data_IF_519546956121
#
_entry.id   IF_519546956121
#
_cell.length_a   1.000
_cell.length_b   1.000
_cell.length_c   1.000
_cell.angle_alpha   90.00
_cell.angle_beta   90.00
_cell.angle_gamma   90.00
#
_symmetry.space_group_name_H-M   'P 1'
#
loop_
_entity.id
_entity.type
_entity.pdbx_description
1 polymer ?
#
# COMPACT_ATOMS: atom_id res chain seq x y z
N UNK A 1 8.63 18.64 -8.55
CA UNK A 1 8.38 16.63 -8.16
C UNK A 1 7.83 17.09 -7.25
N UNK A 2 6.41 16.13 -6.65
CA UNK A 2 5.78 15.78 -5.35
C UNK A 2 5.92 14.45 -5.34
N UNK A 3 6.37 13.49 -4.40
CA UNK A 3 6.01 12.11 -4.04
C UNK A 3 5.57 12.38 -2.68
N UNK A 4 4.33 11.48 -2.84
CA UNK A 4 3.57 11.67 -1.22
C UNK A 4 4.01 10.82 -0.64
N UNK A 5 4.41 10.67 0.27
CA UNK A 5 4.95 9.78 1.96
C UNK A 5 4.09 9.23 3.17
N UNK A 6 3.73 8.06 2.46
CA UNK A 6 2.71 7.64 3.78
C UNK A 6 3.36 6.71 4.57
N UNK A 7 3.45 6.36 6.06
CA UNK A 7 3.62 5.56 7.27
C UNK A 7 2.49 4.41 7.92
N UNK A 8 2.46 3.78 8.48
CA UNK A 8 1.38 2.86 9.51
C UNK A 8 0.18 3.15 8.59
N UNK A 9 0.05 2.38 7.40
CA UNK A 9 -1.01 2.31 6.58
C UNK A 9 -1.62 0.95 7.01
N UNK A 10 -1.58 0.36 7.78
CA UNK A 10 -2.16 -0.80 8.05
C UNK A 10 -3.17 -1.55 7.02
N UNK A 11 -2.95 -1.79 5.96
CA UNK A 11 -3.92 -2.53 4.98
C UNK A 11 -4.81 -1.20 3.76
N UNK A 12 -5.18 0.20 4.64
CA UNK A 12 -5.70 0.94 3.61
C UNK A 12 -5.31 2.12 2.87
N UNK A 13 -4.55 1.38 1.97
CA UNK A 13 -4.52 1.82 -0.04
C UNK A 13 -5.69 2.39 -0.30
N UNK A 14 -6.76 2.12 0.34
CA UNK A 14 -7.95 2.94 -0.40
C UNK A 14 -7.71 4.57 -0.14
N UNK A 15 -7.77 4.81 1.52
CA UNK A 15 -7.12 5.96 2.08
C UNK A 15 -6.38 6.52 1.96
N UNK A 16 -5.27 5.80 1.32
CA UNK A 16 -3.71 6.67 1.07
C UNK A 16 -3.77 7.05 -0.27
N UNK A 17 -4.90 6.45 -1.62
CA UNK A 17 -4.93 6.93 -2.75
C UNK A 17 -6.43 8.23 -2.61
N UNK A 18 -7.07 8.10 -1.90
CA UNK A 18 -7.90 9.04 -1.64
C UNK A 18 -7.09 10.64 -1.46
N UNK A 19 -6.26 10.27 -0.35
CA UNK A 19 -5.48 11.19 0.26
C UNK A 19 -4.72 12.00 -1.13
N UNK A 20 -3.99 11.19 -1.26
CA UNK A 20 -3.15 11.97 -2.36
C UNK A 20 -4.01 12.48 -3.43
N UNK A 21 -4.97 11.40 -4.70
CA UNK A 21 -6.82 12.40 -4.89
C UNK A 21 -6.96 13.90 -4.87
N UNK A 22 -7.00 13.97 -3.37
CA UNK A 22 -7.65 14.79 -2.59
C UNK A 22 -6.71 16.21 -3.03
N UNK A 23 -5.42 15.62 -2.59
CA UNK A 23 -4.24 16.54 -2.32
C UNK A 23 -4.10 17.41 -3.82
N UNK A 24 -3.87 16.41 -4.90
CA UNK A 24 -3.72 16.95 -6.09
C UNK A 24 -4.94 17.70 -6.62
N UNK A 25 -5.87 17.36 -6.40
CA UNK A 25 -7.55 18.07 -6.85
C UNK A 25 -7.52 20.03 -5.95
N UNK A 26 -7.25 19.94 -4.67
CA UNK A 26 -7.00 20.90 -3.67
C UNK A 26 -5.87 22.10 -4.45
N UNK A 27 -5.01 21.32 -4.24
CA UNK A 27 -4.04 22.40 -4.62
C UNK A 27 -2.88 22.28 -6.57
N UNK A 28 -4.19 21.64 -6.90
CA UNK A 28 -3.89 21.21 -8.83
C UNK A 28 -2.55 21.32 -8.88
N UNK A 29 -2.16 20.25 -8.82
CA UNK A 29 -0.60 19.89 -8.28
C UNK A 29 -0.47 18.44 -8.85
N UNK A 30 0.17 17.67 -9.89
CA UNK A 30 0.53 16.03 -9.61
C UNK A 30 1.52 15.60 -8.92
N UNK A 31 1.04 14.67 -8.06
CA UNK A 31 2.03 13.68 -7.65
C UNK A 31 2.70 12.17 -8.59
N UNK A 32 3.97 12.61 -8.21
CA UNK A 32 4.83 11.53 -9.45
C UNK A 32 4.29 10.07 -8.69
N UNK A 33 4.11 9.87 -7.34
CA UNK A 33 4.07 8.46 -7.08
C UNK A 33 4.20 8.55 -5.38
N UNK A 34 3.75 7.23 -4.80
CA UNK A 34 3.83 7.05 -3.17
C UNK A 34 5.14 6.12 -2.67
N UNK A 35 5.11 7.21 -1.89
CA UNK A 35 6.55 6.49 -1.05
C UNK A 35 5.86 5.66 0.69
N UNK A 36 5.77 4.47 0.55
CA UNK A 36 4.86 3.60 1.82
C UNK A 36 6.22 3.48 2.83
N UNK A 37 6.12 4.12 3.70
CA UNK A 37 7.04 3.64 4.82
C UNK A 37 6.62 3.00 5.97
N UNK A 38 6.77 1.90 5.67
CA UNK A 38 6.42 0.86 6.67
C UNK A 38 5.26 0.58 7.12
N UNK A 39 4.72 -0.56 7.63
CA UNK A 39 3.40 -1.13 8.02
C UNK A 39 2.20 -0.99 6.80
N UNK A 40 2.67 -1.40 6.24
CA UNK A 40 1.58 -1.39 4.83
C UNK A 40 0.18 -2.42 5.01
N UNK A 41 0.68 -3.50 5.82
CA UNK A 41 0.00 -3.91 6.40
C UNK A 41 -0.13 -5.39 4.75
N UNK A 42 0.74 -5.78 4.07
CA UNK A 42 0.83 -6.65 3.71
C UNK A 42 1.63 -8.09 4.06
N UNK A 43 0.33 -8.84 4.05
CA UNK A 43 0.32 -10.38 4.70
C UNK A 43 0.61 -11.19 2.96
N UNK A 44 1.70 -11.31 3.21
CA UNK A 44 2.22 -12.73 2.00
C UNK A 44 1.39 -13.80 1.91
N UNK A 45 1.57 -14.61 2.88
CA UNK A 45 0.78 -15.81 4.17
C UNK A 45 -0.22 -15.75 4.75
N UNK A 46 -0.97 -15.74 4.71
CA UNK A 46 -2.24 -14.75 6.00
C UNK A 46 -1.85 -16.28 7.48
N UNK A 47 -1.27 -17.24 6.77
CA UNK A 47 -1.14 -18.30 8.18
C UNK A 47 0.03 -17.34 8.86
N UNK A 48 0.79 -16.66 8.57
CA UNK A 48 2.21 -16.25 9.39
C UNK A 48 1.29 -14.74 9.95
N UNK A 49 0.13 -14.04 9.64
CA UNK A 49 -0.15 -13.38 10.70
C UNK A 49 -0.14 -13.35 12.30
N UNK A 50 0.31 -11.86 12.34
CA UNK A 50 0.57 -12.24 14.05
C UNK A 50 -1.05 -11.75 14.94
N UNK A 51 -1.04 -12.20 15.90
CA UNK A 51 -1.91 -12.70 17.05
C UNK A 51 -2.61 -11.35 17.13
N UNK A 52 -1.78 -10.12 17.01
CA UNK A 52 -2.23 -8.67 17.13
C UNK A 52 -3.12 -8.52 15.73
N UNK A 53 -2.17 -8.66 14.49
CA UNK A 53 -3.17 -8.17 13.62
C UNK A 53 -4.16 -9.08 13.00
N UNK A 54 -4.20 -10.27 13.61
CA UNK A 54 -5.27 -10.98 13.60
C UNK A 54 -6.88 -10.13 14.50
N UNK A 55 -6.09 -10.10 15.69
CA UNK A 55 -7.33 -9.71 16.75
C UNK A 55 -7.69 -8.11 15.60
N UNK A 56 -7.01 -8.00 15.18
CA UNK A 56 -7.24 -6.14 14.43
C UNK A 56 -7.92 -6.48 13.38
N UNK A 57 -7.83 -7.07 12.51
CA UNK A 57 -8.40 -7.27 11.26
C UNK A 57 -9.74 -8.04 11.42
N UNK A 58 -10.41 -8.94 12.46
CA UNK A 58 -11.71 -9.10 13.13
C UNK A 58 -12.41 -7.52 12.86
N UNK A 59 -11.72 -6.69 13.83
CA UNK A 59 -12.40 -5.59 14.11
C UNK A 59 -12.23 -4.39 13.13
N UNK A 60 -11.72 -4.56 12.16
CA UNK A 60 -11.12 -3.28 11.06
C UNK A 60 -10.50 -4.36 9.86
N UNK A 61 -11.64 -4.87 8.92
CA UNK A 61 -10.88 -5.44 7.72
C UNK A 61 -10.87 -4.75 6.89
N UNK A 62 -10.36 -3.32 6.70
CA UNK A 62 -9.58 -2.89 6.06
C UNK A 62 -8.05 -3.15 6.43
N UNK A 63 -7.82 -3.67 7.46
CA UNK A 63 -5.92 -4.22 8.01
C UNK A 63 -5.50 -5.44 6.90
N UNK A 64 -6.19 -5.89 6.41
CA UNK A 64 -6.81 -6.93 4.83
C UNK A 64 -6.19 -6.14 3.83
N UNK A 65 -6.40 -5.01 3.36
CA UNK A 65 -6.76 -4.42 2.06
C UNK A 65 -5.64 -4.43 0.98
N UNK A 66 -4.85 -4.71 1.33
CA UNK A 66 -3.42 -4.28 0.83
C UNK A 66 -3.57 -5.88 0.17
N UNK A 67 -4.30 -7.07 0.29
CA UNK A 67 -4.25 -8.03 -0.22
C UNK A 67 -5.12 -8.23 -1.68
N UNK A 68 -5.84 -6.79 -1.42
CA UNK A 68 -7.12 -6.84 -2.77
C UNK A 68 -5.79 -6.03 -3.71
N UNK A 69 -4.68 -5.43 -3.55
CA UNK A 69 -4.14 -5.10 -4.49
C UNK A 69 -2.54 -6.23 -4.89
N UNK A 70 -2.10 -6.55 -3.81
CA UNK A 70 -1.06 -8.19 -4.37
C UNK A 70 -1.48 -8.69 -4.77
N UNK A 71 -3.15 -9.25 -4.86
CA UNK A 71 -3.80 -10.27 -5.79
C UNK A 71 -3.92 -9.58 -7.37
N UNK A 72 -4.08 -8.17 -7.39
CA UNK A 72 -4.35 -7.45 -8.62
C UNK A 72 -5.81 -7.77 -8.85
N UNK A 73 -6.53 -8.00 -7.70
CA UNK A 73 -8.09 -7.70 -7.75
C UNK A 73 -8.26 -6.01 -7.75
N UNK A 74 -7.41 -5.07 -7.08
CA UNK A 74 -7.90 -3.81 -6.91
C UNK A 74 -6.29 -3.08 -7.91
N UNK A 75 -6.40 -2.63 -8.08
CA UNK A 75 -5.24 -1.20 -8.89
C UNK A 75 -4.64 0.01 -8.50
N UNK A 76 -3.35 -0.08 -7.94
CA UNK A 76 -2.34 1.09 -7.71
C UNK A 76 -2.90 2.40 -8.40
N UNK A 77 -3.74 3.89 -7.77
CA UNK A 77 -4.18 4.76 -8.48
C UNK A 77 -2.51 5.65 -9.31
N UNK A 78 -1.70 5.17 -8.13
CA UNK A 78 -0.12 5.98 -8.37
C UNK A 78 0.95 4.49 -8.50
N UNK A 79 2.36 4.94 -9.12
CA UNK A 79 3.39 4.04 -8.44
C UNK A 79 3.54 4.13 -7.10
N UNK A 80 3.86 2.85 -6.50
CA UNK A 80 3.97 2.96 -4.99
C UNK A 80 4.92 2.01 -4.49
N UNK A 81 5.87 2.91 -4.39
CA UNK A 81 6.83 2.24 -3.99
C UNK A 81 6.95 1.49 -2.27
N UNK A 82 7.42 0.95 -1.47
CA UNK A 82 7.48 0.27 -0.35
C UNK A 82 8.40 0.03 0.31
N UNK A 83 8.54 0.37 1.69
CA UNK A 83 10.05 -0.20 2.26
C UNK A 83 9.58 -0.74 3.59
N UNK A 84 9.95 -2.77 3.62
CA UNK A 84 9.33 -2.85 5.00
C UNK A 84 9.11 -2.45 6.46
N UNK A 85 8.06 -2.63 7.14
CA UNK A 85 7.92 -2.44 8.36
C UNK A 85 8.46 -3.25 8.99
N UNK A 86 8.32 -3.31 10.73
CA UNK A 86 7.90 -4.16 11.38
C UNK A 86 6.78 -5.42 11.50
N UNK A 87 5.84 -4.84 11.35
CA UNK A 87 4.91 -5.75 11.24
C UNK A 87 4.60 -6.11 10.09
N UNK A 88 5.77 -6.97 8.93
CA UNK A 88 5.45 -7.32 7.99
C UNK A 88 6.17 -8.81 7.54
N UNK A 89 5.91 -9.81 7.25
CA UNK A 89 6.85 -11.36 7.04
C UNK A 89 6.54 -10.99 5.78
N UNK A 90 8.15 -10.54 5.09
CA UNK A 90 8.32 -11.08 4.39
C UNK A 90 9.72 -11.97 4.50
N UNK A 91 9.60 -13.34 4.20
CA UNK A 91 10.53 -13.80 3.41
C UNK A 91 11.94 -13.63 2.24
N UNK A 92 12.45 -13.69 2.56
CA UNK A 92 13.87 -12.68 2.67
C UNK A 92 13.82 -12.08 0.41
N UNK A 93 12.78 -12.67 -0.01
CA UNK A 93 12.96 -12.49 -1.75
C UNK A 93 12.11 -11.74 -2.23
N UNK A 94 11.24 -10.84 -1.29
CA UNK A 94 9.92 -9.89 -2.09
C UNK A 94 10.73 -8.58 -2.30
N UNK A 95 11.82 -7.61 -3.42
CA UNK A 95 12.06 -7.08 -3.55
C UNK A 95 10.66 -6.85 -4.98
N UNK A 96 10.04 -6.48 -4.95
CA UNK A 96 8.51 -6.27 -5.90
C UNK A 96 8.51 -5.08 -6.49
N UNK A 97 8.94 -4.94 -7.72
CA UNK A 97 8.56 -3.69 -8.23
C UNK A 97 7.21 -4.00 -9.07
N UNK A 98 6.40 -3.01 -8.39
CA UNK A 98 4.66 -3.06 -9.34
C UNK A 98 5.17 -2.23 -10.31
N UNK A 99 5.45 -2.81 -11.47
CA UNK A 99 5.46 -1.95 -12.93
C UNK A 99 4.56 -1.44 -12.94
N UNK A 100 4.44 0.02 -13.25
CA UNK A 100 3.75 0.86 -13.85
C UNK A 100 3.28 1.00 -15.60
N UNK A 101 2.91 -0.23 -15.68
CA UNK A 101 3.02 -0.14 -17.62
C UNK A 101 2.70 0.94 -18.32
N UNK A 102 3.71 1.53 -18.84
CA UNK A 102 3.91 2.51 -19.72
C UNK A 102 2.61 2.20 -20.63
N UNK A 103 1.99 3.91 -21.26
CA UNK A 103 0.96 3.43 -22.26
C UNK A 103 1.66 3.44 -23.44
N UNK A 104 1.31 2.86 -24.07
CA UNK A 104 2.19 2.44 -25.72
C UNK A 104 0.73 3.49 -26.54
N UNK A 105 1.63 4.35 -26.69
CA UNK A 105 1.17 5.95 -28.15
C UNK A 105 0.92 4.64 -29.17
#
# INVERSE_FOLDING_TARGET
>A
MILAVFGDAHGALDATYWCVRRFEEKHRVRVVGVLQVGDMGVFPDLARLDQATWKRAKEDPTELGAADYVSGKKRATHPTWFVRGNHEDFDSSCVGETGASTPTV
#
